data_IF_286927430470
#
_entry.id   IF_286927430470
#
_cell.length_a   1.000
_cell.length_b   1.000
_cell.length_c   1.000
_cell.angle_alpha   90.00
_cell.angle_beta   90.00
_cell.angle_gamma   90.00
#
_symmetry.space_group_name_H-M   'P 1'
#
loop_
_entity.id
_entity.type
_entity.pdbx_description
1 polymer ?
#
# COMPACT_ATOMS: atom_id res chain seq x y z
N UNK A 1 -24.11 -4.68 -7.30
CA UNK A 1 -23.28 -3.13 -8.28
C UNK A 1 -23.93 -2.15 -7.41
N UNK A 2 -24.64 -1.85 -7.30
CA UNK A 2 -25.16 -0.72 -6.29
C UNK A 2 -24.55 -0.59 -5.03
N UNK A 3 -24.49 -1.49 -4.21
CA UNK A 3 -23.56 -1.77 -3.09
C UNK A 3 -22.32 -1.16 -2.65
N UNK A 4 -21.83 -1.65 -3.75
CA UNK A 4 -20.21 -2.05 -3.91
C UNK A 4 -19.88 -0.49 -4.33
N UNK A 5 -20.62 0.41 -4.85
CA UNK A 5 -20.71 1.33 -5.19
C UNK A 5 -20.66 2.59 -4.42
N UNK A 6 -21.67 2.96 -3.32
CA UNK A 6 -21.84 2.78 -2.29
C UNK A 6 -20.54 2.74 -0.93
N UNK A 7 -20.07 1.54 -1.29
CA UNK A 7 -19.24 1.22 0.08
C UNK A 7 -17.61 2.04 -0.07
N UNK A 8 -17.85 2.37 -1.94
CA UNK A 8 -16.41 2.41 -2.45
C UNK A 8 -16.37 4.54 -1.69
N UNK A 9 -18.17 4.81 -2.45
CA UNK A 9 -17.97 6.01 -2.06
C UNK A 9 -18.00 6.56 -0.54
N UNK A 10 -18.03 5.64 0.42
CA UNK A 10 -18.17 6.11 2.05
C UNK A 10 -16.15 5.91 2.37
N UNK A 11 -15.68 5.21 1.42
CA UNK A 11 -14.32 4.90 1.88
C UNK A 11 -13.56 6.13 1.74
N UNK A 12 -14.19 6.96 0.08
CA UNK A 12 -13.97 8.17 -0.32
C UNK A 12 -13.61 9.15 0.56
N UNK A 13 -14.95 9.28 1.48
CA UNK A 13 -15.39 10.36 2.03
C UNK A 13 -14.03 10.47 3.36
N UNK A 14 -14.35 9.21 3.75
CA UNK A 14 -13.44 8.90 5.10
C UNK A 14 -12.26 8.90 4.30
N UNK A 15 -11.74 8.90 3.26
CA UNK A 15 -10.24 9.07 3.22
C UNK A 15 -9.81 10.51 3.03
N UNK A 16 -10.57 11.20 2.04
CA UNK A 16 -10.68 12.81 1.58
C UNK A 16 -10.78 13.46 3.53
N UNK A 17 -11.69 13.38 4.42
CA UNK A 17 -11.79 14.20 5.53
C UNK A 17 -10.25 13.61 6.28
N UNK A 18 -9.78 12.23 6.43
CA UNK A 18 -8.49 12.14 6.98
C UNK A 18 -7.28 13.02 6.63
N UNK A 19 -7.22 13.15 5.04
CA UNK A 19 -6.24 13.75 4.44
C UNK A 19 -6.12 15.12 5.05
N UNK A 20 -7.64 15.76 5.17
CA UNK A 20 -7.52 17.02 5.27
C UNK A 20 -7.18 17.24 6.85
N UNK A 21 -7.60 16.03 7.89
CA UNK A 21 -7.86 16.19 9.64
C UNK A 21 -6.15 16.17 9.45
N UNK A 22 -5.44 15.37 9.00
CA UNK A 22 -3.85 15.21 8.77
C UNK A 22 -2.91 16.47 8.19
N UNK A 23 -3.67 17.87 7.85
CA UNK A 23 -2.78 18.96 7.57
C UNK A 23 -2.69 18.92 5.28
N UNK A 24 -3.47 17.27 5.11
CA UNK A 24 -3.49 17.49 3.30
C UNK A 24 -4.36 19.02 2.81
N UNK A 25 -4.17 19.79 1.75
CA UNK A 25 -4.22 20.68 1.47
C UNK A 25 -4.59 20.38 -0.33
N UNK A 26 -6.10 20.26 -0.68
CA UNK A 26 -6.58 19.94 -2.17
C UNK A 26 -6.98 21.47 -2.39
N UNK A 27 -6.07 22.37 -2.92
CA UNK A 27 -6.45 23.71 -3.37
C UNK A 27 -7.15 23.81 -4.87
N UNK A 28 -6.82 23.12 -5.87
CA UNK A 28 -7.34 22.97 -7.31
C UNK A 28 -8.17 21.59 -8.02
N UNK A 29 -8.16 21.00 -7.07
CA UNK A 29 -7.82 19.26 -7.15
C UNK A 29 -9.24 18.91 -6.29
N UNK A 30 -9.39 17.48 -6.66
CA UNK A 30 -10.15 16.54 -5.88
C UNK A 30 -10.04 15.32 -6.58
N UNK A 31 -10.24 14.30 -5.49
CA UNK A 31 -10.54 12.90 -5.60
C UNK A 31 -11.64 12.25 -6.22
N UNK A 32 -11.89 11.78 -6.76
CA UNK A 32 -13.11 10.44 -7.69
C UNK A 32 -12.89 9.42 -8.00
N UNK A 33 -13.86 8.88 -8.26
CA UNK A 33 -14.18 7.78 -8.92
C UNK A 33 -13.98 7.93 -10.41
N UNK A 34 -12.79 7.41 -11.04
CA UNK A 34 -12.34 7.35 -12.83
C UNK A 34 -13.42 6.62 -13.74
N UNK A 35 -14.23 5.96 -13.31
CA UNK A 35 -14.74 5.19 -14.33
C UNK A 35 -14.05 3.43 -13.68
N UNK A 36 -14.07 2.94 -14.66
CA UNK A 36 -13.26 1.27 -14.61
C UNK A 36 -11.58 1.50 -14.70
N UNK A 37 -11.16 2.57 -14.24
CA UNK A 37 -9.48 3.07 -13.98
C UNK A 37 -9.54 3.10 -12.37
N UNK A 38 -10.31 2.74 -11.77
CA UNK A 38 -10.24 2.69 -10.27
C UNK A 38 -10.33 4.96 -9.67
N UNK A 39 -9.62 5.26 -9.19
CA UNK A 39 -10.01 6.59 -8.42
C UNK A 39 -8.72 8.08 -9.89
N UNK A 40 -8.83 8.90 -9.01
CA UNK A 40 -8.19 9.93 -10.06
C UNK A 40 -8.21 11.13 -9.44
N UNK A 41 -7.40 12.44 -10.26
CA UNK A 41 -7.18 13.61 -9.38
C UNK A 41 -7.80 14.48 -10.70
N UNK A 42 -8.60 15.32 -10.39
CA UNK A 42 -9.31 15.98 -11.02
C UNK A 42 -9.32 17.23 -11.04
N UNK A 43 -9.48 18.48 -12.33
CA UNK A 43 -8.73 19.84 -11.64
C UNK A 43 -10.62 19.91 -11.05
N UNK A 44 -10.54 21.15 -9.51
CA UNK A 44 -12.05 21.53 -9.72
C UNK A 44 -12.22 23.28 -10.19
N UNK A 45 -10.74 23.88 -10.79
CA UNK A 45 -11.00 25.44 -11.43
C UNK A 45 -10.41 24.69 -12.95
N UNK A 46 -10.92 25.89 -13.24
CA UNK A 46 -10.16 25.93 -14.72
C UNK A 46 -8.69 26.85 -14.62
N UNK A 47 -7.38 26.33 -15.69
CA UNK A 47 -6.66 26.79 -15.60
C UNK A 47 -6.66 28.37 -15.83
N UNK A 48 -6.07 29.30 -14.84
CA UNK A 48 -5.85 30.74 -15.15
C UNK A 48 -5.15 30.90 -15.34
N UNK A 49 -5.27 31.84 -16.36
CA UNK A 49 -3.56 32.13 -17.37
C UNK A 49 -2.71 32.95 -16.58
N UNK A 50 -1.91 32.63 -16.04
CA UNK A 50 -0.69 33.43 -15.63
C UNK A 50 -0.56 33.56 -14.23
N UNK A 51 -1.18 32.47 -13.72
CA UNK A 51 -1.22 31.39 -12.47
C UNK A 51 0.02 30.89 -12.42
N UNK A 52 0.92 31.23 -11.53
CA UNK A 52 2.12 30.43 -11.03
C UNK A 52 1.98 29.38 -9.75
N UNK A 53 0.99 29.56 -8.99
CA UNK A 53 0.57 28.29 -8.24
C UNK A 53 0.09 27.52 -8.65
N UNK A 54 1.02 26.46 -9.10
CA UNK A 54 0.71 25.34 -9.86
C UNK A 54 0.86 24.05 -9.17
N UNK A 55 0.78 23.85 -7.98
CA UNK A 55 0.68 23.34 -7.23
C UNK A 55 -0.63 22.84 -6.69
N UNK A 56 -1.56 21.72 -7.19
CA UNK A 56 -2.87 21.33 -6.89
C UNK A 56 -3.09 20.93 -5.85
N UNK A 57 -2.07 20.25 -4.91
CA UNK A 57 -1.97 19.60 -3.49
C UNK A 57 -0.86 19.89 -3.03
N UNK A 58 -1.17 19.61 -1.53
CA UNK A 58 0.05 19.32 -0.26
C UNK A 58 0.10 18.18 0.38
N UNK A 59 1.01 17.31 0.33
CA UNK A 59 0.36 16.37 1.27
C UNK A 59 1.50 16.39 2.38
N UNK A 60 1.51 16.28 3.81
CA UNK A 60 2.86 16.12 4.97
C UNK A 60 2.88 15.10 4.95
N UNK A 61 4.33 15.14 4.92
CA UNK A 61 5.47 14.48 4.60
C UNK A 61 5.23 13.10 5.76
N UNK A 62 5.05 13.38 7.11
CA UNK A 62 4.25 12.58 8.11
C UNK A 62 3.02 11.68 8.06
N UNK A 63 2.32 11.92 6.80
CA UNK A 63 1.59 11.19 6.12
C UNK A 63 2.37 10.02 5.65
N UNK A 64 3.77 10.11 5.31
CA UNK A 64 3.87 9.39 3.96
C UNK A 64 4.18 7.94 4.80
N UNK A 65 4.53 7.41 4.10
CA UNK A 65 4.80 5.57 5.01
C UNK A 65 6.48 5.37 4.13
N UNK A 66 7.26 5.79 5.33
CA UNK A 66 8.91 5.45 4.92
C UNK A 66 9.60 4.56 6.01
N UNK A 67 11.04 4.10 5.89
CA UNK A 67 11.64 3.20 6.93
C UNK A 67 12.13 3.60 7.83
N UNK A 68 12.02 5.43 7.92
CA UNK A 68 11.85 5.99 8.98
C UNK A 68 10.74 6.24 9.79
N UNK A 69 9.54 6.52 9.25
CA UNK A 69 8.83 6.47 9.81
C UNK A 69 7.96 4.90 10.81
N UNK A 70 8.22 4.32 10.11
CA UNK A 70 8.31 2.80 10.72
C UNK A 70 9.18 3.04 11.47
N UNK A 71 10.34 2.98 11.81
CA UNK A 71 11.25 3.39 12.67
C UNK A 71 10.90 4.28 14.30
N UNK A 72 10.14 5.15 13.54
CA UNK A 72 9.52 6.43 14.99
C UNK A 72 8.40 5.36 15.69
N UNK A 73 7.61 4.82 14.93
CA UNK A 73 6.51 4.32 15.85
C UNK A 73 6.94 3.53 16.95
N UNK A 74 5.90 4.25 18.07
CA UNK A 74 6.50 3.70 19.50
C UNK A 74 5.89 2.52 19.61
N UNK A 75 5.21 1.92 19.30
CA UNK A 75 4.66 0.28 19.37
C UNK A 75 5.87 -0.88 18.47
N UNK A 76 6.04 -0.93 16.94
CA UNK A 76 6.71 -1.34 16.42
C UNK A 76 8.51 -0.94 15.91
N UNK A 77 8.38 0.14 16.24
CA UNK A 77 9.94 0.94 15.79
C UNK A 77 10.92 0.56 16.56
N UNK A 78 11.53 0.03 18.54
CA UNK A 78 12.04 -0.73 18.73
C UNK A 78 12.69 -1.83 17.93
N UNK A 79 11.81 -3.00 17.64
CA UNK A 79 11.81 -4.23 17.08
C UNK A 79 12.54 -4.20 15.58
N UNK A 80 11.54 -3.23 14.77
CA UNK A 80 11.69 -2.75 13.57
C UNK A 80 13.29 -2.59 13.65
N UNK A 81 13.75 -1.59 14.82
CA UNK A 81 15.27 -1.06 14.54
C UNK A 81 16.09 -2.62 14.66
N UNK A 82 16.12 -2.94 15.73
CA UNK A 82 17.32 -4.08 15.94
C UNK A 82 16.95 -4.90 14.96
N UNK A 83 16.03 -5.21 13.67
CA UNK A 83 15.74 -6.22 12.37
C UNK A 83 16.59 -5.47 11.52
N UNK A 84 16.58 -4.00 11.56
CA UNK A 84 17.57 -3.55 10.26
C UNK A 84 18.65 -3.36 10.58
N UNK A 85 18.97 -3.31 11.95
CA UNK A 85 20.71 -3.25 12.60
C UNK A 85 21.10 -4.55 12.60
N UNK A 86 20.43 -5.43 12.60
CA UNK A 86 20.99 -7.09 12.45
C UNK A 86 20.94 -7.51 10.90
N UNK A 87 20.64 -6.41 9.78
CA UNK A 87 20.40 -7.20 8.56
C UNK A 87 19.50 -8.04 8.00
N UNK A 88 18.22 -8.50 9.09
CA UNK A 88 17.62 -9.04 9.19
C UNK A 88 15.93 -8.42 8.32
N UNK A 89 16.43 -7.34 8.01
CA UNK A 89 15.38 -6.87 6.89
C UNK A 89 15.94 -5.57 6.48
N UNK A 90 15.63 -4.94 5.19
CA UNK A 90 15.83 -4.23 4.41
C UNK A 90 14.77 -2.87 4.41
N UNK A 91 15.22 -2.12 3.77
CA UNK A 91 13.82 -0.78 3.84
C UNK A 91 13.01 -0.97 3.17
N UNK A 92 12.96 -2.03 1.92
CA UNK A 92 11.68 -3.12 1.59
C UNK A 92 11.13 -3.08 2.60
N UNK A 93 11.21 -4.15 2.94
CA UNK A 93 10.75 -5.69 3.77
C UNK A 93 10.38 -4.83 4.95
N UNK A 94 11.00 -3.76 5.62
CA UNK A 94 10.52 -3.27 6.92
C UNK A 94 9.09 -2.21 6.40
N UNK A 95 9.28 -1.48 5.68
CA UNK A 95 8.26 -0.77 4.84
C UNK A 95 6.98 -1.98 4.97
N UNK A 96 7.34 -2.78 3.99
CA UNK A 96 5.82 -4.05 4.16
C UNK A 96 5.39 -4.82 5.15
N UNK A 97 6.24 -5.09 6.10
CA UNK A 97 5.75 -5.62 7.28
C UNK A 97 4.82 -4.57 8.17
N UNK A 98 5.57 -3.62 8.24
CA UNK A 98 4.97 -2.11 8.97
C UNK A 98 3.31 -1.95 8.37
N UNK A 99 3.49 -2.06 7.04
CA UNK A 99 2.17 -2.16 5.93
C UNK A 99 1.07 -3.52 6.86
N UNK A 100 1.63 -4.36 6.82
CA UNK A 100 1.14 -5.65 6.75
C UNK A 100 0.37 -5.46 8.36
N UNK A 101 0.69 -4.83 9.26
CA UNK A 101 0.67 -4.87 10.68
C UNK A 101 -0.43 -3.41 10.78
N UNK A 102 -0.33 -2.37 10.33
CA UNK A 102 -1.13 -0.85 10.01
C UNK A 102 -2.57 -1.97 10.06
N UNK A 103 -2.59 -2.63 8.48
CA UNK A 103 -3.79 -2.95 8.35
C UNK A 103 -4.62 -3.76 8.97
N UNK A 104 -4.04 -4.92 10.18
CA UNK A 104 -4.79 -5.66 10.90
C UNK A 104 -5.01 -4.56 12.22
N UNK A 105 -4.36 -3.35 12.11
CA UNK A 105 -4.55 -2.74 13.79
C UNK A 105 -5.52 -2.05 13.51
N UNK A 106 -6.31 -2.03 14.86
CA UNK A 106 -7.50 -1.43 15.14
C UNK A 106 -7.32 -0.03 15.00
N UNK A 107 -6.63 0.78 15.35
CA UNK A 107 -5.86 2.18 15.74
C UNK A 107 -4.77 2.42 14.88
N UNK A 108 -5.31 1.76 13.31
CA UNK A 108 -4.24 2.63 12.75
C UNK A 108 -4.27 3.95 12.12
N UNK A 109 -3.41 4.84 12.24
CA UNK A 109 -3.56 6.40 11.59
C UNK A 109 -3.55 5.93 10.18
N UNK A 110 -3.36 5.05 9.51
CA UNK A 110 -3.22 4.94 8.05
C UNK A 110 -4.53 4.49 7.23
N UNK A 111 -5.64 3.82 8.34
CA UNK A 111 -6.54 2.86 7.83
C UNK A 111 -7.67 2.99 6.75
N UNK A 112 -8.08 4.81 6.74
CA UNK A 112 -8.67 5.09 5.57
C UNK A 112 -7.84 5.18 4.49
N UNK A 113 -6.68 5.40 4.64
CA UNK A 113 -5.67 5.09 2.80
C UNK A 113 -5.48 3.77 2.84
N UNK A 114 -5.07 2.70 3.45
CA UNK A 114 -5.47 1.28 3.39
C UNK A 114 -6.28 0.87 3.12
N UNK A 115 -7.72 1.18 3.32
CA UNK A 115 -8.90 0.69 3.00
C UNK A 115 -9.41 1.39 1.07
N UNK A 116 -8.28 2.59 1.01
CA UNK A 116 -8.48 2.41 -0.29
C UNK A 116 -7.73 1.53 -1.37
N UNK A 117 -6.50 1.03 -0.83
CA UNK A 117 -5.74 0.13 -1.60
C UNK A 117 -7.15 -0.50 -2.60
N UNK A 118 -6.18 -1.34 -3.95
CA UNK A 118 -6.76 -1.97 -4.78
C UNK A 118 -7.20 -3.33 -3.85
N UNK A 119 -8.56 -4.07 -4.00
CA UNK A 119 -8.43 -5.33 -3.50
C UNK A 119 -7.86 -6.21 -4.64
N UNK A 120 -7.43 -5.86 -6.01
CA UNK A 120 -7.15 -6.72 -6.92
C UNK A 120 -5.87 -6.41 -7.74
N UNK A 121 -5.19 -7.51 -8.52
CA UNK A 121 -3.99 -6.79 -9.24
C UNK A 121 -3.99 -7.64 -11.07
N UNK A 122 -3.79 -7.05 -12.29
CA UNK A 122 -3.86 -7.01 -13.27
C UNK A 122 -2.33 -8.51 -13.52
N UNK A 123 -1.55 -8.19 -12.18
CA UNK A 123 -0.53 -9.19 -12.13
C UNK A 123 -0.50 -10.56 -12.62
N UNK A 124 0.18 -11.31 -12.84
CA UNK A 124 0.00 -12.64 -13.42
C UNK A 124 0.73 -13.42 -11.97
N UNK A 125 1.12 -12.55 -10.78
CA UNK A 125 1.38 -13.34 -9.77
C UNK A 125 0.50 -13.57 -8.97
N UNK A 126 -0.75 -12.26 -9.32
CA UNK A 126 -2.11 -12.38 -8.60
C UNK A 126 -3.49 -13.44 -9.05
N UNK A 127 -3.33 -14.06 -10.37
CA UNK A 127 -4.08 -14.43 -11.24
C UNK A 127 -4.28 -15.93 -10.38
N UNK A 128 -5.84 -16.43 -10.59
CA UNK A 128 -6.65 -17.40 -10.34
C UNK A 128 -5.25 -18.61 -11.01
N UNK A 129 -5.80 -19.88 -10.54
CA UNK A 129 -5.63 -21.37 -11.19
C UNK A 129 -5.78 -21.14 -13.20
N UNK A 130 -6.99 -20.59 -12.68
CA UNK A 130 -7.81 -20.94 -14.55
C UNK A 130 -7.21 -19.72 -15.13
N UNK A 131 -6.92 -18.62 -14.81
CA UNK A 131 -6.17 -17.37 -15.18
C UNK A 131 -4.57 -18.04 -15.31
N UNK A 132 -4.10 -18.72 -15.05
CA UNK A 132 -2.47 -19.11 -14.81
C UNK A 132 -2.68 -20.40 -15.90
N UNK A 133 -3.71 -21.10 -15.77
CA UNK A 133 -3.65 -22.24 -17.21
C UNK A 133 -3.78 -21.70 -18.63
N UNK A 134 -4.43 -20.74 -18.75
CA UNK A 134 -4.52 -19.94 -20.06
C UNK A 134 -3.18 -19.17 -20.86
N UNK A 135 -2.16 -19.43 -19.66
CA UNK A 135 -0.94 -18.50 -19.94
C UNK A 135 0.28 -20.08 -20.29
N UNK A 136 -0.09 -21.08 -19.92
CA UNK A 136 0.70 -22.40 -19.98
C UNK A 136 1.53 -22.62 -21.46
N UNK A 137 2.62 -23.22 -21.18
CA UNK A 137 3.64 -23.12 -22.76
C UNK A 137 3.93 -21.42 -22.58
N UNK A 138 4.09 -20.65 -22.09
CA UNK A 138 4.53 -19.10 -22.24
C UNK A 138 5.61 -19.02 -21.14
N UNK A 139 6.96 -18.74 -21.69
CA UNK A 139 7.65 -18.21 -20.88
C UNK A 139 7.31 -17.07 -19.50
N UNK A 140 5.97 -16.70 -19.43
CA UNK A 140 5.61 -15.33 -18.45
C UNK A 140 4.85 -16.60 -17.41
N UNK A 141 3.96 -17.76 -17.58
CA UNK A 141 3.22 -18.70 -17.11
C UNK A 141 5.31 -19.26 -16.24
N UNK A 142 6.32 -19.91 -16.91
CA UNK A 142 6.91 -20.76 -16.48
C UNK A 142 8.37 -19.11 -15.20
N UNK A 143 8.01 -18.22 -15.56
CA UNK A 143 8.70 -17.13 -14.55
C UNK A 143 7.59 -17.04 -13.83
N UNK A 144 6.10 -16.88 -13.50
CA UNK A 144 5.26 -16.44 -12.57
C UNK A 144 5.67 -17.56 -11.71
N UNK A 145 5.28 -19.01 -12.14
CA UNK A 145 5.57 -19.99 -11.38
C UNK A 145 6.67 -19.93 -10.36
N UNK A 146 7.79 -20.22 -10.80
CA UNK A 146 9.32 -19.43 -10.34
C UNK A 146 9.10 -18.49 -8.92
N UNK A 147 8.73 -17.27 -9.33
CA UNK A 147 8.54 -16.78 -8.72
C UNK A 147 7.42 -16.59 -7.61
N UNK A 148 6.30 -17.27 -7.91
CA UNK A 148 5.29 -17.45 -6.61
C UNK A 148 6.04 -18.13 -5.41
N UNK A 149 6.62 -19.93 -6.24
CA UNK A 149 7.25 -20.25 -5.20
C UNK A 149 8.35 -20.01 -4.31
N UNK A 150 9.28 -19.18 -4.97
CA UNK A 150 10.39 -18.04 -4.40
C UNK A 150 9.51 -16.95 -3.20
N UNK A 151 8.80 -16.58 -3.56
CA UNK A 151 8.00 -15.81 -2.41
C UNK A 151 7.00 -16.57 -1.33
N UNK A 152 6.60 -17.52 -1.66
CA UNK A 152 6.09 -18.31 -0.74
C UNK A 152 7.22 -18.81 0.38
N UNK A 153 8.62 -19.79 -0.14
CA UNK A 153 9.18 -20.00 0.53
C UNK A 153 9.67 -19.09 1.73
N UNK A 154 9.88 -17.73 1.05
CA UNK A 154 10.47 -16.26 1.93
C UNK A 154 9.63 -16.15 2.61
N UNK A 155 8.33 -16.56 2.10
CA UNK A 155 6.94 -15.69 3.70
C UNK A 155 7.37 -17.00 4.60
N UNK A 156 7.09 -18.15 4.36
CA UNK A 156 6.64 -19.56 5.43
C UNK A 156 7.97 -19.50 6.27
N UNK A 157 9.59 -18.86 5.81
CA UNK A 157 10.89 -19.25 6.28
C UNK A 157 10.85 -17.88 7.29
N UNK A 158 10.34 -17.09 6.81
CA UNK A 158 10.53 -15.28 7.37
C UNK A 158 9.75 -14.56 7.72
N UNK A 159 8.69 -14.39 6.74
CA UNK A 159 8.05 -12.51 6.76
C UNK A 159 6.87 -13.27 7.99
N UNK A 160 6.03 -14.43 7.63
CA UNK A 160 5.12 -14.65 8.70
C UNK A 160 5.59 -14.46 10.33
N UNK A 161 6.57 -15.17 10.71
CA UNK A 161 6.55 -14.75 12.01
C UNK A 161 7.15 -13.49 12.44
N UNK A 162 7.44 -12.75 11.33
CA UNK A 162 7.86 -11.47 11.78
C UNK A 162 6.68 -10.24 11.68
N UNK A 163 5.69 -10.83 11.26
CA UNK A 163 4.11 -10.14 10.91
C UNK A 163 3.63 -10.59 12.38
N UNK A 164 3.73 -11.86 12.21
CA UNK A 164 3.10 -12.27 13.92
C UNK A 164 3.44 -11.56 15.06
N UNK A 165 4.74 -12.05 15.17
CA UNK A 165 5.65 -11.05 16.25
C UNK A 165 5.36 -9.66 16.54
N UNK A 166 5.46 -8.90 15.39
CA UNK A 166 4.89 -7.05 15.43
C UNK A 166 3.31 -7.43 16.12
N UNK A 167 2.55 -7.99 15.09
CA UNK A 167 1.05 -7.86 15.65
C UNK A 167 1.17 -8.24 17.08
N UNK A 168 2.00 -9.35 17.76
CA UNK A 168 1.53 -9.49 19.20
C UNK A 168 2.32 -8.28 19.99
N UNK A 169 2.70 -7.46 19.31
CA UNK A 169 2.93 -6.19 20.39
C UNK A 169 2.07 -5.40 20.76
N UNK A 170 0.93 -5.59 19.95
CA UNK A 170 0.01 -4.90 20.48
C UNK A 170 -1.06 -5.90 20.91
N UNK A 171 -1.62 -5.90 22.51
CA UNK A 171 -2.38 -6.84 23.04
C UNK A 171 -4.03 -6.60 22.50
N UNK A 172 -4.11 -5.78 22.27
CA UNK A 172 -5.87 -5.97 21.24
C UNK A 172 -5.69 -6.58 19.72
N UNK A 173 -4.33 -7.04 19.40
CA UNK A 173 -4.42 -7.08 17.61
C UNK A 173 -5.03 -9.17 17.73
N UNK A 174 -6.07 -9.19 17.16
CA UNK A 174 -6.76 -10.03 17.46
C UNK A 174 -6.01 -11.60 16.37
N UNK A 175 -6.20 -12.62 17.43
CA UNK A 175 -5.26 -13.97 16.60
C UNK A 175 -5.92 -14.16 15.34
N UNK A 176 -5.82 -13.56 14.74
CA UNK A 176 -5.90 -13.51 13.34
C UNK A 176 -4.63 -13.73 12.33
N UNK A 177 -4.59 -15.10 11.81
CA UNK A 177 -3.88 -15.34 10.98
C UNK A 177 -3.08 -15.16 9.84
N UNK A 178 -1.91 -14.47 9.15
CA UNK A 178 -0.90 -13.80 8.20
C UNK A 178 -1.24 -14.86 7.08
N UNK A 179 -1.56 -14.60 6.31
CA UNK A 179 -1.71 -15.46 5.00
C UNK A 179 -0.78 -15.04 3.73
N UNK A 180 -0.62 -16.09 3.03
CA UNK A 180 0.74 -15.61 1.77
C UNK A 180 -0.43 -14.43 1.15
N UNK A 181 -1.19 -14.31 0.60
CA UNK A 181 -1.38 -13.59 -0.05
C UNK A 181 -2.05 -12.61 0.49
N UNK A 182 -1.67 -12.60 1.75
CA UNK A 182 -1.46 -10.86 2.39
C UNK A 182 -0.24 -10.51 2.16
N UNK A 183 1.05 -11.02 2.05
CA UNK A 183 2.06 -10.60 1.64
C UNK A 183 2.34 -10.13 0.25
N UNK A 184 1.75 -11.23 -0.48
CA UNK A 184 2.11 -11.77 -1.78
C UNK A 184 1.18 -9.98 -2.56
N UNK A 185 0.18 -9.58 -1.86
CA UNK A 185 -0.39 -8.05 -2.15
C UNK A 185 0.28 -7.40 -2.00
N UNK A 186 0.97 -7.31 -0.93
CA UNK A 186 2.47 -6.14 -0.57
C UNK A 186 2.92 -5.62 -1.45
N UNK A 187 3.74 -7.14 -1.93
CA UNK A 187 4.73 -7.69 -2.76
C UNK A 187 4.40 -6.95 -4.46
N UNK A 188 3.17 -6.95 -4.89
CA UNK A 188 2.82 -6.59 -5.54
C UNK A 188 2.28 -5.15 -6.07
N UNK A 189 1.65 -4.79 -4.64
CA UNK A 189 1.62 -3.37 -4.62
C UNK A 189 2.96 -2.25 -5.02
N UNK A 190 3.63 -2.88 -3.77
CA UNK A 190 5.31 -2.14 -3.82
C UNK A 190 5.88 -2.01 -5.14
N UNK A 191 5.70 -3.30 -5.50
CA UNK A 191 6.49 -3.39 -7.38
C UNK A 191 5.46 -2.10 -8.12
N UNK A 192 4.17 -2.14 -8.19
CA UNK A 192 3.24 -0.96 -9.20
C UNK A 192 3.85 0.18 -8.46
N UNK A 193 4.04 0.58 -7.18
CA UNK A 193 4.26 1.92 -6.94
C UNK A 193 5.75 2.68 -7.39
N UNK A 194 6.83 1.33 -7.65
CA UNK A 194 8.09 1.38 -7.89
C UNK A 194 8.24 1.94 -9.13
N UNK A 195 7.33 1.16 -9.88
CA UNK A 195 7.61 1.36 -11.78
C UNK A 195 6.93 2.78 -11.80
N UNK A 196 6.16 3.36 -11.32
CA UNK A 196 5.50 4.79 -11.03
C UNK A 196 6.45 5.77 -10.73
N UNK A 197 7.73 5.44 -9.43
CA UNK A 197 8.46 6.32 -8.92
C UNK A 197 9.77 6.06 -9.35
N UNK A 198 9.88 6.41 -10.97
CA UNK A 198 11.19 6.70 -11.38
C UNK A 198 12.59 7.09 -10.77
N UNK A 199 12.69 8.15 -9.82
CA UNK A 199 12.91 9.24 -10.10
C UNK A 199 14.42 9.34 -8.49
N UNK A 200 13.68 8.79 -7.55
CA UNK A 200 14.22 8.81 -6.17
C UNK A 200 14.49 7.31 -5.58
N UNK A 201 15.56 6.73 -5.08
CA UNK A 201 15.35 5.75 -4.16
C UNK A 201 14.88 5.51 -3.25
N UNK A 202 14.20 5.92 -2.72
CA UNK A 202 13.32 6.23 -1.91
C UNK A 202 12.09 5.44 -1.54
N UNK A 203 12.12 4.17 -0.47
CA UNK A 203 10.97 3.70 -0.40
C UNK A 203 9.95 4.48 0.20
N UNK A 204 9.33 5.38 -0.48
CA UNK A 204 8.45 6.10 -0.14
C UNK A 204 6.75 6.24 -0.57
N UNK A 205 5.90 5.68 0.20
CA UNK A 205 4.99 5.57 0.14
C UNK A 205 3.54 6.62 0.74
N UNK A 206 3.37 7.45 -0.61
CA UNK A 206 2.56 9.02 -0.62
C UNK A 206 0.99 8.33 -0.17
N UNK A 207 -0.06 8.53 0.25
CA UNK A 207 -1.36 7.92 0.44
C UNK A 207 -2.53 8.41 -1.11
N UNK A 208 -1.72 9.37 -1.48
CA UNK A 208 -2.56 10.27 -2.78
C UNK A 208 -1.45 9.54 -4.12
N UNK A 209 -0.50 9.42 -4.22
CA UNK A 209 0.38 9.07 -5.53
C UNK A 209 0.14 7.88 -6.61
N UNK A 210 -0.85 7.34 -5.84
CA UNK A 210 -1.00 5.71 -6.73
C UNK A 210 -2.50 5.60 -7.10
N UNK A 211 -3.64 6.66 -7.41
CA UNK A 211 -4.78 6.64 -7.63
C UNK A 211 -5.01 7.20 -9.20
N UNK A 212 -4.35 6.12 -10.37
CA UNK A 212 -4.30 6.05 -11.19
C UNK A 212 -4.29 4.68 -12.18
#
# INVERSE_FOLDING_TARGET
>A
MATAAADDDVKLESFLQWLQSNGADLRSCTIRACGGKGLGVFSTAAPEPGSNDGVAMVVPLDLAITPMRVLQDPLVGPRCRALLEDGVVDDRLLVMLFLMAERRRPGSLWKPYLDMLPSTFGSSLWFTEEELAELEGTTLHRATLIQRKSLQSSFDEKVKGLVEELLHVDESASSVEVLFEDFLWYVIFLFALKAETTYYNLHLIIPFYHLD
#
